data_IF_563586972037
#
_entry.id   IF_563586972037
#
_cell.length_a   1.000
_cell.length_b   1.000
_cell.length_c   1.000
_cell.angle_alpha   90.00
_cell.angle_beta   90.00
_cell.angle_gamma   90.00
#
_symmetry.space_group_name_H-M   'P 1'
#
loop_
_entity.id
_entity.type
_entity.pdbx_description
1 polymer ?
#
# COMPACT_ATOMS: atom_id res chain seq x y z
N UNK A 1 -39.30 -71.55 -6.20
CA UNK A 1 -39.83 -70.47 -5.52
C UNK A 1 -38.86 -69.33 -5.07
N UNK A 2 -39.24 -68.24 -5.67
CA UNK A 2 -38.67 -66.88 -5.60
C UNK A 2 -38.19 -66.66 -4.03
N UNK A 3 -37.48 -66.34 -3.22
CA UNK A 3 -36.92 -65.00 -2.24
C UNK A 3 -35.74 -65.22 -2.09
N UNK A 4 -34.76 -63.34 -2.43
CA UNK A 4 -34.66 -62.34 -2.12
C UNK A 4 -33.70 -61.45 -2.07
N UNK A 5 -32.57 -61.25 -3.23
CA UNK A 5 -31.88 -60.24 -1.76
C UNK A 5 -32.02 -59.04 -1.70
N UNK A 6 -31.90 -58.68 -0.89
CA UNK A 6 -32.17 -57.60 -0.29
C UNK A 6 -30.89 -56.76 0.27
N UNK A 7 -30.45 -56.34 -1.05
CA UNK A 7 -28.99 -55.43 -1.03
C UNK A 7 -30.18 -54.12 -0.78
N UNK A 8 -29.99 -53.77 0.75
CA UNK A 8 -30.21 -51.91 0.61
C UNK A 8 -29.40 -51.05 1.17
N UNK A 9 -29.13 -50.43 -0.51
CA UNK A 9 -28.06 -49.89 -0.90
C UNK A 9 -28.08 -48.62 -0.06
N UNK A 10 -26.90 -48.07 0.81
CA UNK A 10 -26.48 -47.47 1.74
C UNK A 10 -25.92 -45.85 0.45
N UNK A 11 -27.51 -45.35 0.24
CA UNK A 11 -27.07 -43.74 -0.12
C UNK A 11 -26.21 -43.04 0.38
N UNK A 12 -25.27 -42.78 0.15
CA UNK A 12 -24.19 -41.53 0.39
C UNK A 12 -24.71 -40.18 0.25
N UNK A 13 -25.66 -39.67 0.75
CA UNK A 13 -26.34 -38.15 0.74
C UNK A 13 -24.78 -37.41 0.64
N UNK A 14 -25.13 -36.49 -0.56
CA UNK A 14 -24.00 -35.33 -0.76
C UNK A 14 -23.42 -34.95 0.63
N UNK A 15 -22.58 -34.31 1.31
CA UNK A 15 -22.79 -33.44 2.34
C UNK A 15 -22.68 -31.98 1.66
N UNK A 16 -24.24 -31.33 1.67
CA UNK A 16 -24.77 -30.06 1.39
C UNK A 16 -23.61 -28.72 2.15
N UNK A 17 -22.81 -29.24 3.63
CA UNK A 17 -22.24 -28.39 3.89
C UNK A 17 -20.74 -27.71 3.36
N UNK A 18 -20.70 -29.02 2.87
CA UNK A 18 -18.94 -28.48 2.32
C UNK A 18 -19.80 -28.14 0.94
N UNK A 19 -20.39 -28.36 0.14
CA UNK A 19 -21.00 -27.50 -1.02
C UNK A 19 -21.33 -25.96 -0.29
N UNK A 20 -22.11 -25.57 0.36
CA UNK A 20 -21.88 -24.40 0.76
C UNK A 20 -21.10 -23.58 1.01
N UNK A 21 -19.89 -24.28 2.20
CA UNK A 21 -18.87 -23.52 2.30
C UNK A 21 -17.92 -23.17 1.43
N UNK A 22 -17.54 -23.77 0.48
CA UNK A 22 -17.60 -23.72 -1.40
C UNK A 22 -18.00 -22.18 -1.94
N UNK A 23 -19.16 -22.46 -1.76
CA UNK A 23 -19.76 -21.40 -2.60
C UNK A 23 -19.27 -19.46 -1.46
N UNK A 24 -19.46 -19.98 -0.22
CA UNK A 24 -19.06 -18.69 0.63
C UNK A 24 -18.16 -18.54 0.62
N UNK A 25 -16.85 -19.38 0.07
CA UNK A 25 -15.56 -19.30 0.44
C UNK A 25 -14.99 -18.57 -1.22
N UNK A 26 -15.92 -18.73 -2.21
CA UNK A 26 -15.55 -18.47 -3.54
C UNK A 26 -16.31 -17.04 -3.41
N UNK A 27 -17.43 -16.93 -2.72
CA UNK A 27 -17.86 -15.40 -3.05
C UNK A 27 -17.00 -14.53 -2.26
N UNK A 28 -16.65 -14.76 -1.22
CA UNK A 28 -15.83 -13.84 -0.58
C UNK A 28 -14.77 -13.76 -1.31
N UNK A 29 -13.49 -15.26 -1.55
CA UNK A 29 -12.97 -14.28 -2.92
C UNK A 29 -12.73 -13.70 -4.10
N UNK A 30 -14.20 -13.68 -4.35
CA UNK A 30 -14.57 -12.68 -5.47
C UNK A 30 -14.33 -11.28 -5.04
N UNK A 31 -15.17 -10.92 -3.54
CA UNK A 31 -15.59 -10.05 -2.72
C UNK A 31 -13.93 -9.26 -2.85
N UNK A 32 -13.39 -10.14 -2.17
CA UNK A 32 -11.85 -8.94 -1.94
C UNK A 32 -10.83 -9.03 -3.19
N UNK A 33 -11.31 -10.05 -3.90
CA UNK A 33 -10.56 -9.61 -5.82
C UNK A 33 -10.70 -8.38 -6.21
N UNK A 34 -12.72 -8.09 -6.32
CA UNK A 34 -13.11 -6.41 -6.92
C UNK A 34 -12.44 -5.11 -6.13
N UNK A 35 -12.87 -5.60 -4.68
CA UNK A 35 -12.30 -4.27 -3.87
C UNK A 35 -11.02 -4.29 -4.11
N UNK A 36 -9.99 -5.31 -4.16
CA UNK A 36 -8.56 -4.73 -4.44
C UNK A 36 -8.60 -4.14 -5.70
N UNK A 37 -9.30 -4.39 -6.93
CA UNK A 37 -9.10 -3.99 -8.17
C UNK A 37 -9.90 -2.41 -8.48
N UNK A 38 -10.98 -2.18 -7.02
CA UNK A 38 -11.24 -0.80 -7.22
C UNK A 38 -10.22 -0.08 -6.30
N UNK A 39 -9.32 -0.44 -5.55
CA UNK A 39 -8.56 0.42 -4.41
C UNK A 39 -7.43 0.50 -5.76
N UNK A 40 -6.95 -0.54 -6.70
CA UNK A 40 -6.11 -0.15 -7.53
C UNK A 40 -6.24 1.17 -8.72
N UNK A 41 -7.41 1.10 -9.20
CA UNK A 41 -8.14 2.04 -10.32
C UNK A 41 -8.33 3.29 -9.42
N UNK A 42 -8.45 3.40 -8.05
CA UNK A 42 -8.58 5.19 -7.57
C UNK A 42 -7.08 5.57 -7.07
N UNK A 43 -6.28 4.26 -7.16
CA UNK A 43 -4.92 5.05 -6.88
C UNK A 43 -4.20 5.52 -7.83
N UNK A 44 -4.87 4.55 -9.18
CA UNK A 44 -4.16 5.23 -10.35
C UNK A 44 -4.77 6.56 -10.78
N UNK A 45 -5.93 6.49 -10.53
CA UNK A 45 -6.78 8.17 -10.84
C UNK A 45 -5.60 9.33 -10.10
N UNK A 46 -5.64 9.08 -8.95
CA UNK A 46 -4.87 9.56 -8.30
C UNK A 46 -3.73 10.17 -8.34
N UNK A 47 -2.47 9.28 -9.07
CA UNK A 47 -1.48 9.08 -9.50
C UNK A 47 -1.76 10.14 -10.95
N UNK A 48 -2.30 9.97 -11.72
CA UNK A 48 -2.94 10.62 -12.84
C UNK A 48 -3.25 12.12 -12.56
N UNK A 49 -4.03 12.46 -11.33
CA UNK A 49 -3.98 13.82 -11.23
C UNK A 49 -3.00 14.14 -10.35
N UNK A 50 -1.76 13.46 -9.54
CA UNK A 50 -0.54 14.09 -8.88
C UNK A 50 0.20 14.84 -10.61
N UNK A 51 0.21 13.33 -11.19
CA UNK A 51 1.15 13.59 -12.35
C UNK A 51 0.56 15.13 -13.29
N UNK A 52 -0.39 14.81 -13.42
CA UNK A 52 -1.10 16.52 -13.88
C UNK A 52 -0.45 17.57 -13.21
N UNK A 53 -1.04 17.64 -12.30
CA UNK A 53 -0.61 18.87 -11.39
C UNK A 53 0.69 19.07 -10.86
N UNK A 54 1.87 18.19 -11.07
CA UNK A 54 3.28 18.08 -11.10
C UNK A 54 3.76 18.72 -12.50
N UNK A 55 2.98 18.25 -13.81
CA UNK A 55 3.57 18.56 -14.91
C UNK A 55 3.06 20.14 -14.95
N UNK A 56 2.10 20.72 -14.65
CA UNK A 56 1.64 22.34 -14.34
C UNK A 56 2.16 22.70 -13.49
N UNK A 57 2.63 22.54 -12.44
CA UNK A 57 3.67 23.18 -11.76
C UNK A 57 5.12 23.51 -12.80
N UNK A 58 5.92 22.41 -13.40
CA UNK A 58 6.81 22.25 -14.00
C UNK A 58 6.76 23.29 -15.18
N UNK A 59 5.69 23.38 -15.93
CA UNK A 59 5.64 24.30 -16.84
C UNK A 59 5.59 25.79 -16.18
N UNK A 60 4.93 26.17 -15.34
CA UNK A 60 4.71 27.18 -14.80
C UNK A 60 6.04 28.11 -14.38
N UNK A 61 7.22 26.91 -13.53
CA UNK A 61 8.43 27.15 -13.67
C UNK A 61 9.46 27.03 -14.48
N UNK A 62 9.32 26.63 -15.92
CA UNK A 62 9.79 27.22 -16.91
C UNK A 62 9.59 28.24 -17.78
N UNK A 63 8.26 28.70 -17.52
CA UNK A 63 7.54 30.35 -17.82
C UNK A 63 8.65 30.96 -16.80
N UNK A 64 8.66 30.88 -15.59
CA UNK A 64 8.99 31.83 -14.90
C UNK A 64 10.76 31.85 -14.99
N UNK A 65 11.50 30.93 -15.22
CA UNK A 65 12.61 30.39 -14.99
C UNK A 65 13.65 29.84 -16.57
N UNK A 66 14.79 30.78 -16.26
CA UNK A 66 15.50 29.38 -17.41
C UNK A 66 15.88 28.32 -17.35
N UNK A 67 15.39 27.50 -16.37
CA UNK A 67 15.80 26.07 -16.19
C UNK A 67 15.37 25.00 -17.34
N UNK A 68 16.38 24.29 -17.07
CA UNK A 68 16.43 23.51 -18.28
C UNK A 68 15.46 21.75 -17.45
N UNK A 69 15.27 21.39 -18.76
CA UNK A 69 14.82 20.05 -18.23
C UNK A 69 16.07 18.86 -18.01
N UNK A 70 17.35 19.31 -17.76
CA UNK A 70 18.57 18.52 -17.52
C UNK A 70 18.49 19.06 -15.66
N UNK A 71 18.05 20.28 -15.67
CA UNK A 71 18.45 20.76 -14.26
C UNK A 71 17.19 20.74 -13.42
N UNK A 72 16.05 19.77 -13.80
CA UNK A 72 15.06 18.90 -13.35
C UNK A 72 15.37 17.80 -12.60
N UNK A 73 16.16 16.84 -14.24
CA UNK A 73 16.70 15.86 -13.78
C UNK A 73 17.73 15.41 -13.01
N UNK A 74 18.45 16.99 -12.74
CA UNK A 74 19.88 16.58 -11.77
C UNK A 74 19.41 16.87 -10.34
N UNK A 75 18.00 17.28 -10.55
CA UNK A 75 17.66 17.54 -8.76
C UNK A 75 17.09 17.11 -8.81
N UNK A 76 16.31 15.84 -9.19
CA UNK A 76 15.57 14.80 -8.58
C UNK A 76 16.52 13.68 -8.71
N UNK A 77 18.01 13.59 -9.21
CA UNK A 77 18.96 12.86 -8.77
C UNK A 77 19.70 13.55 -7.51
N UNK A 78 19.67 14.49 -7.41
CA UNK A 78 20.25 15.22 -5.84
C UNK A 78 19.42 14.93 -4.88
N UNK A 79 17.84 14.62 -5.00
CA UNK A 79 17.08 14.84 -3.74
C UNK A 79 17.12 12.85 -3.28
N UNK A 80 17.14 12.11 -4.55
CA UNK A 80 17.19 10.88 -3.97
C UNK A 80 18.79 10.25 -3.59
N UNK A 81 19.77 11.16 -4.29
CA UNK A 81 20.98 11.04 -3.19
C UNK A 81 21.21 10.77 -1.57
N UNK A 82 20.44 12.72 -1.51
CA UNK A 82 19.73 12.91 -0.10
C UNK A 82 19.56 12.17 0.62
N UNK A 83 18.23 11.03 0.27
CA UNK A 83 17.66 10.11 1.11
C UNK A 83 18.77 8.57 1.32
N UNK A 84 19.67 9.03 0.95
CA UNK A 84 20.62 8.18 1.36
C UNK A 84 20.60 6.58 0.98
N UNK A 85 19.38 6.26 -0.26
CA UNK A 85 19.31 4.92 -0.92
C UNK A 85 18.67 4.69 -2.60
N UNK A 86 19.75 5.24 -3.22
CA UNK A 86 19.54 5.45 -5.04
C UNK A 86 18.50 4.25 -5.38
N UNK A 87 16.89 3.92 -5.20
CA UNK A 87 16.46 3.03 -5.39
C UNK A 87 14.92 3.99 -6.09
N UNK A 88 15.17 5.72 -6.44
CA UNK A 88 13.98 6.63 -7.45
C UNK A 88 12.54 6.70 -6.39
N UNK A 89 13.17 5.89 -4.97
CA UNK A 89 11.64 6.36 -4.10
C UNK A 89 12.18 7.16 -2.72
N UNK A 90 11.29 7.53 -2.01
CA UNK A 90 11.18 8.46 -0.78
C UNK A 90 11.09 7.73 0.13
N UNK A 91 12.43 7.82 0.87
CA UNK A 91 12.59 6.13 1.65
C UNK A 91 11.84 6.99 3.27
N UNK A 92 10.47 6.92 3.60
CA UNK A 92 10.43 7.43 5.11
C UNK A 92 11.01 7.07 5.86
N UNK A 93 11.80 8.28 5.88
CA UNK A 93 12.97 8.29 7.20
C UNK A 93 12.89 7.80 8.32
N UNK A 94 14.01 6.79 9.36
CA UNK A 94 13.94 6.74 10.05
C UNK A 94 14.23 7.41 11.36
N UNK A 95 12.63 7.60 12.59
CA UNK A 95 13.25 8.54 13.41
C UNK A 95 13.89 7.88 14.56
N UNK A 96 14.97 8.73 15.30
CA UNK A 96 15.61 8.09 16.65
C UNK A 96 14.83 8.92 17.55
N UNK A 97 14.66 8.18 18.49
CA UNK A 97 14.35 8.69 20.03
C UNK A 97 15.74 9.75 20.59
N UNK A 98 15.46 10.86 20.96
CA UNK A 98 16.45 11.62 21.77
C UNK A 98 16.81 10.87 22.91
N UNK A 99 15.56 10.71 24.20
CA UNK A 99 15.93 9.98 25.14
C UNK A 99 16.72 8.67 25.27
N UNK A 100 16.24 7.57 24.51
CA UNK A 100 16.76 6.17 24.32
C UNK A 100 17.42 5.67 23.40
N UNK A 101 17.69 6.84 22.06
CA UNK A 101 18.51 6.62 20.87
C UNK A 101 17.84 5.25 20.08
N UNK A 102 16.76 4.79 20.32
CA UNK A 102 16.17 4.02 19.43
C UNK A 102 15.76 4.32 18.42
N UNK A 103 15.31 3.26 17.00
CA UNK A 103 15.10 3.83 16.11
C UNK A 103 13.47 3.61 15.62
N UNK A 104 12.94 4.61 15.34
CA UNK A 104 11.57 3.99 15.20
C UNK A 104 10.81 4.49 14.11
N UNK A 105 9.80 4.05 13.47
CA UNK A 105 8.97 4.32 12.17
C UNK A 105 8.48 5.70 12.64
N UNK A 106 8.17 6.78 11.44
CA UNK A 106 7.59 7.93 11.63
C UNK A 106 6.27 8.44 11.75
N UNK A 107 5.57 6.90 12.05
CA UNK A 107 4.02 6.65 12.77
C UNK A 107 3.76 6.90 14.22
N UNK A 108 4.75 6.90 14.78
CA UNK A 108 4.23 6.73 16.00
C UNK A 108 5.02 8.03 16.85
N UNK A 109 3.92 8.72 16.94
CA UNK A 109 4.05 10.16 17.86
C UNK A 109 4.56 10.68 19.22
N UNK A 110 4.84 9.36 19.87
CA UNK A 110 5.88 8.28 21.11
C UNK A 110 6.67 7.44 20.92
N UNK A 111 7.43 8.10 21.72
CA UNK A 111 8.51 6.55 21.31
C UNK A 111 7.91 5.30 22.22
N UNK A 112 7.61 4.44 21.64
CA UNK A 112 7.33 2.49 22.42
C UNK A 112 7.95 2.75 23.16
N UNK A 113 9.31 2.90 23.79
CA UNK A 113 10.33 2.40 24.53
C UNK A 113 10.52 3.38 25.59
N UNK A 114 10.61 4.46 25.91
CA UNK A 114 10.66 5.50 26.68
C UNK A 114 9.84 6.73 26.93
N UNK A 115 8.30 6.55 26.17
CA UNK A 115 7.98 7.48 26.40
C UNK A 115 7.54 8.95 25.71
N UNK A 116 8.67 9.16 25.53
CA UNK A 116 9.27 10.67 25.13
C UNK A 116 8.74 10.69 23.24
N UNK A 117 8.04 12.48 23.55
CA UNK A 117 7.18 12.94 22.44
C UNK A 117 8.33 13.44 21.11
N UNK A 118 9.66 13.59 21.56
CA UNK A 118 10.50 14.64 21.28
C UNK A 118 11.35 13.95 19.61
N UNK A 119 10.49 13.12 18.82
CA UNK A 119 11.02 12.50 17.45
C UNK A 119 11.14 13.91 16.62
N UNK A 120 12.27 13.61 16.34
CA UNK A 120 12.85 14.79 14.95
C UNK A 120 12.12 14.55 14.18
N UNK A 121 11.36 15.70 13.34
CA UNK A 121 10.38 15.68 12.17
C UNK A 121 11.55 16.39 10.69
N UNK A 122 11.84 15.40 9.78
CA UNK A 122 12.11 16.38 8.79
C UNK A 122 11.18 16.56 7.25
N UNK A 123 11.40 18.12 7.66
CA UNK A 123 10.08 18.55 6.12
C UNK A 123 8.90 18.11 5.73
N UNK A 124 8.63 16.34 5.76
CA UNK A 124 7.41 15.83 4.96
C UNK A 124 6.33 15.52 5.50
N UNK A 125 6.19 15.43 6.80
CA UNK A 125 5.50 14.65 7.66
C UNK A 125 4.16 15.77 8.84
N UNK A 126 3.07 15.78 7.92
CA UNK A 126 1.94 16.60 8.09
C UNK A 126 0.89 16.26 6.61
N UNK A 127 0.89 15.84 6.41
CA UNK A 127 -0.46 15.89 5.62
C UNK A 127 -1.86 14.60 6.48
N UNK A 128 -2.41 15.61 7.18
CA UNK A 128 -3.60 15.44 8.01
C UNK A 128 -4.66 14.51 7.25
#
# INVERSE_FOLDING_TARGET
MITGLGIYGARCAPNVTAGNMAISQAARSQTKANEAQRVVSVLEERIDKLLLVNLAVWELLKERTSLSEDDLMNKVHEIDIRDGVVDGKITKGIKKCRKCNRTMSQKHRRCLYCGAEDLKTEAYDAAK
#
